data_IF_201900503434
#
_entry.id   IF_201900503434
#
_cell.length_a   1.000
_cell.length_b   1.000
_cell.length_c   1.000
_cell.angle_alpha   90.00
_cell.angle_beta   90.00
_cell.angle_gamma   90.00
#
_symmetry.space_group_name_H-M   'P 1'
#
loop_
_entity.id
_entity.type
_entity.pdbx_description
1 polymer ?
#
# COMPACT_ATOMS: atom_id res chain seq x y z
N UNK A 1 13.25 -15.10 -11.51
CA UNK A 1 11.96 -14.92 -11.77
C UNK A 1 11.71 -14.17 -12.90
N UNK A 2 11.89 -14.60 -14.08
CA UNK A 2 11.42 -13.68 -15.51
C UNK A 2 11.21 -12.06 -15.42
N UNK A 3 11.67 -11.22 -15.39
CA UNK A 3 11.50 -9.98 -14.90
C UNK A 3 10.12 -9.30 -15.43
N UNK A 4 9.33 -9.91 -16.50
CA UNK A 4 7.60 -9.68 -16.74
C UNK A 4 6.87 -9.26 -15.76
N UNK A 5 7.09 -11.03 -15.04
CA UNK A 5 6.57 -11.17 -13.77
C UNK A 5 6.56 -10.06 -12.81
N UNK A 6 7.83 -9.13 -12.62
CA UNK A 6 8.11 -8.59 -11.78
C UNK A 6 6.94 -7.57 -12.41
N UNK A 7 7.47 -7.00 -13.40
CA UNK A 7 7.10 -5.57 -13.87
C UNK A 7 5.27 -5.79 -13.85
N UNK A 8 4.79 -6.69 -14.00
CA UNK A 8 3.28 -6.76 -14.14
C UNK A 8 3.00 -6.90 -12.75
N UNK A 9 3.53 -7.46 -11.42
CA UNK A 9 3.41 -7.35 -10.32
C UNK A 9 3.03 -5.65 -10.01
N UNK A 10 4.06 -5.34 -9.85
CA UNK A 10 4.58 -3.61 -9.86
C UNK A 10 3.46 -3.27 -10.40
N UNK A 11 3.30 -3.17 -12.03
CA UNK A 11 1.60 -2.46 -12.62
C UNK A 11 0.63 -3.18 -11.77
N UNK A 12 0.44 -3.54 -11.34
CA UNK A 12 -0.94 -4.66 -10.74
C UNK A 12 -0.95 -3.74 -9.19
N UNK A 13 0.35 -3.41 -8.40
CA UNK A 13 0.44 -3.05 -6.71
C UNK A 13 0.51 -1.58 -7.06
N UNK A 14 0.83 -0.72 -8.32
CA UNK A 14 0.82 0.59 -8.65
C UNK A 14 -0.93 1.16 -9.02
N UNK A 15 -1.52 0.29 -9.46
CA UNK A 15 -3.65 -0.15 -9.94
C UNK A 15 -4.28 -0.18 -8.53
N UNK A 16 -3.43 -0.86 -7.51
CA UNK A 16 -4.21 -1.07 -6.27
C UNK A 16 -4.15 0.70 -5.56
N UNK A 17 -2.54 0.78 -5.72
CA UNK A 17 -2.35 2.19 -4.78
C UNK A 17 -3.44 3.14 -5.17
N UNK A 18 -3.56 3.61 -6.75
CA UNK A 18 -4.75 4.23 -7.65
C UNK A 18 -5.82 4.26 -7.16
N UNK A 19 -6.41 2.75 -7.03
CA UNK A 19 -8.06 2.38 -6.39
C UNK A 19 -7.57 2.65 -5.08
N UNK A 20 -6.88 2.60 -4.44
CA UNK A 20 -7.21 3.07 -2.37
C UNK A 20 -7.10 4.55 -2.66
N UNK A 21 -6.17 4.68 -3.33
CA UNK A 21 -6.85 6.62 -3.21
C UNK A 21 -7.52 7.64 -3.92
N UNK A 22 -8.37 6.79 -4.69
CA UNK A 22 -9.96 6.88 -5.22
C UNK A 22 -11.06 6.43 -4.04
N UNK A 23 -10.42 5.16 -3.45
CA UNK A 23 -11.79 4.80 -2.56
C UNK A 23 -11.76 6.00 -1.79
N UNK A 24 -10.51 6.35 -0.56
CA UNK A 24 -9.99 7.41 0.26
C UNK A 24 -11.04 8.42 -0.16
N UNK A 25 -10.57 9.45 -1.18
CA UNK A 25 -11.16 10.40 -1.79
C UNK A 25 -12.78 10.19 -1.73
N UNK A 26 -13.13 9.23 -2.18
CA UNK A 26 -14.43 9.14 -2.44
C UNK A 26 -15.10 8.77 -1.04
N UNK A 27 -14.69 8.03 -0.08
CA UNK A 27 -15.52 7.90 1.49
C UNK A 27 -15.44 8.99 1.97
N UNK A 28 -14.02 9.47 2.04
CA UNK A 28 -14.25 11.06 2.46
C UNK A 28 -14.96 12.23 2.35
N UNK A 29 -14.62 12.37 1.08
CA UNK A 29 -15.29 13.58 0.07
C UNK A 29 -16.88 13.09 -0.15
N UNK A 30 -17.52 12.34 -0.52
CA UNK A 30 -19.04 12.02 -0.75
C UNK A 30 -19.52 11.49 -0.17
N UNK A 31 -19.11 10.53 1.45
CA UNK A 31 -19.78 10.06 2.45
C UNK A 31 -19.37 10.40 3.61
N UNK A 32 -18.58 11.23 3.41
CA UNK A 32 -18.40 11.84 5.22
C UNK A 32 -17.65 11.07 6.35
N UNK A 33 -17.08 10.30 5.91
CA UNK A 33 -16.66 8.89 6.49
C UNK A 33 -14.95 9.38 6.99
N UNK A 34 -14.94 9.16 8.51
CA UNK A 34 -13.80 10.02 9.10
C UNK A 34 -12.16 9.04 8.79
N UNK A 35 -11.24 9.88 8.22
CA UNK A 35 -9.96 9.94 7.37
C UNK A 35 -9.33 8.56 7.96
N UNK A 36 -9.41 8.16 8.92
CA UNK A 36 -8.79 7.17 9.70
C UNK A 36 -9.62 5.63 9.18
N UNK A 37 -11.04 5.29 9.55
CA UNK A 37 -12.06 4.81 8.87
C UNK A 37 -11.77 4.49 7.03
N UNK A 38 -11.79 5.61 6.66
CA UNK A 38 -11.74 6.22 4.70
C UNK A 38 -10.44 5.49 4.82
N UNK A 39 -9.35 5.52 5.22
CA UNK A 39 -8.26 5.15 4.59
C UNK A 39 -7.95 3.31 5.15
N UNK A 40 -8.60 2.95 6.02
CA UNK A 40 -8.29 1.57 6.66
C UNK A 40 -9.02 0.62 5.54
N UNK A 41 -10.27 1.20 5.34
CA UNK A 41 -11.44 0.21 4.50
C UNK A 41 -10.85 0.14 3.08
N UNK A 42 -10.19 1.20 2.44
CA UNK A 42 -10.19 1.67 1.05
C UNK A 42 -8.44 1.02 0.87
N UNK A 43 -7.83 1.19 1.66
CA UNK A 43 -6.51 0.09 2.02
C UNK A 43 -7.02 -1.32 1.87
N UNK A 44 -7.41 -1.82 2.41
CA UNK A 44 -8.00 -2.99 3.00
C UNK A 44 -8.72 -3.51 1.21
N UNK A 45 -9.72 -2.77 1.06
CA UNK A 45 -10.26 -3.31 -0.39
C UNK A 45 -9.22 -3.36 -1.84
N UNK A 46 -8.13 -2.37 -1.69
CA UNK A 46 -7.27 -2.16 -2.58
C UNK A 46 -5.86 -3.31 -2.36
N UNK A 47 -5.80 -3.42 -1.10
CA UNK A 47 -5.09 -4.75 -1.06
C UNK A 47 -5.71 -5.86 -1.45
N UNK A 48 -6.81 -6.73 -1.36
CA UNK A 48 -7.36 -7.55 -1.19
C UNK A 48 -7.25 -7.83 -2.83
N UNK A 49 -7.83 -6.15 -3.80
CA UNK A 49 -8.23 -6.30 -5.07
C UNK A 49 -6.84 -6.90 -5.61
N UNK A 50 -5.87 -6.43 -5.27
CA UNK A 50 -4.22 -6.26 -5.72
C UNK A 50 -4.12 -7.97 -5.68
N UNK A 51 -4.39 -8.60 -4.20
CA UNK A 51 -4.48 -10.01 -3.98
C UNK A 51 -4.75 -11.24 -5.21
N UNK A 52 -6.46 -11.23 -5.36
CA UNK A 52 -7.26 -11.65 -5.92
C UNK A 52 -6.39 -11.43 -7.56
N UNK A 53 -6.50 -10.44 -7.94
CA UNK A 53 -5.98 -10.04 -9.62
C UNK A 53 -4.36 -10.89 -9.96
N UNK A 54 -3.79 -10.83 -8.84
CA UNK A 54 -2.52 -11.03 -8.82
C UNK A 54 -3.04 -13.00 -9.02
N UNK A 55 -3.59 -13.13 -8.10
CA UNK A 55 -4.07 -14.58 -7.63
C UNK A 55 -4.08 -15.25 -9.41
N UNK A 56 -5.10 -14.59 -9.73
CA UNK A 56 -5.98 -15.02 -11.32
C UNK A 56 -4.75 -14.43 -12.78
N UNK A 57 -4.07 -13.48 -12.83
CA UNK A 57 -3.23 -12.59 -13.13
C UNK A 57 -1.89 -13.62 -13.82
N UNK A 58 -0.83 -13.58 -12.59
CA UNK A 58 0.07 -14.02 -12.72
C UNK A 58 0.43 -15.30 -12.00
N UNK A 59 -0.61 -16.57 -11.45
CA UNK A 59 0.24 -17.28 -10.26
C UNK A 59 -0.63 -18.30 -10.69
N UNK A 60 -1.83 -18.62 -11.38
CA UNK A 60 -2.78 -19.56 -11.85
C UNK A 60 -2.04 -21.03 -11.65
N UNK A 61 -1.03 -21.00 -11.97
CA UNK A 61 0.06 -22.16 -12.07
C UNK A 61 0.81 -22.39 -11.61
N UNK A 62 1.02 -21.40 -10.49
CA UNK A 62 2.42 -21.85 -9.42
C UNK A 62 2.38 -22.58 -8.66
N UNK A 63 3.32 -22.95 -8.15
CA UNK A 63 3.84 -24.15 -7.18
C UNK A 63 3.23 -23.24 -5.74
N UNK A 64 3.06 -24.72 -4.98
CA UNK A 64 2.57 -23.86 -3.63
C UNK A 64 3.73 -22.93 -2.93
N UNK A 65 4.70 -23.08 -3.05
CA UNK A 65 5.47 -22.58 -2.23
C UNK A 65 5.81 -20.49 -2.81
N UNK A 66 5.53 -20.70 -3.80
CA UNK A 66 5.19 -19.20 -4.27
C UNK A 66 3.91 -18.77 -4.29
N UNK A 67 2.54 -19.24 -3.93
CA UNK A 67 1.51 -18.92 -3.89
C UNK A 67 1.51 -18.38 -1.77
N UNK A 68 1.96 -19.42 -1.44
CA UNK A 68 3.06 -19.35 0.31
C UNK A 68 3.41 -17.94 0.55
N UNK A 69 4.27 -17.85 -0.17
CA UNK A 69 5.39 -16.23 -0.45
C UNK A 69 4.33 -15.13 -0.76
N UNK A 70 3.67 -15.16 -2.11
CA UNK A 70 2.57 -13.88 -2.40
C UNK A 70 1.94 -13.83 -0.74
N UNK A 71 1.29 -15.02 -0.39
CA UNK A 71 0.61 -14.84 1.05
C UNK A 71 1.43 -14.17 1.90
N UNK A 72 2.58 -14.47 2.59
CA UNK A 72 3.35 -14.07 3.64
C UNK A 72 3.20 -12.48 2.95
N UNK A 73 3.74 -11.68 1.59
CA UNK A 73 3.99 -10.37 1.33
C UNK A 73 2.50 -9.76 1.62
N UNK A 74 1.25 -10.40 1.06
CA UNK A 74 0.24 -9.69 1.47
C UNK A 74 0.30 -9.31 2.71
N UNK A 75 0.25 -10.61 3.96
CA UNK A 75 -0.03 -10.28 5.25
C UNK A 75 0.93 -9.56 6.00
N UNK A 76 2.65 -9.22 5.31
CA UNK A 76 3.29 -7.60 5.80
C UNK A 76 2.91 -6.52 4.87
N UNK A 77 2.29 -6.43 3.82
CA UNK A 77 1.55 -5.13 3.21
C UNK A 77 0.43 -4.48 3.46
N UNK A 78 -0.56 -5.56 4.61
CA UNK A 78 -2.00 -5.07 5.48
C UNK A 78 -1.02 -4.55 6.61
N UNK A 79 -0.09 -4.87 7.41
CA UNK A 79 0.62 -4.77 8.76
C UNK A 79 1.63 -3.51 8.16
N UNK A 80 2.00 -3.14 7.10
CA UNK A 80 2.19 -1.45 6.58
C UNK A 80 1.21 -0.97 6.23
N UNK A 81 -0.01 -1.58 5.65
CA UNK A 81 -1.31 -0.74 6.14
C UNK A 81 -1.53 0.07 6.99
N UNK A 82 -1.24 -1.34 7.96
CA UNK A 82 -2.41 -0.74 9.60
C UNK A 82 -1.24 0.24 10.32
N UNK A 83 0.30 0.23 9.86
CA UNK A 83 1.01 1.04 10.35
C UNK A 83 1.14 2.72 9.90
N UNK A 84 0.78 2.35 8.75
CA UNK A 84 0.68 3.78 7.74
C UNK A 84 -1.15 4.38 8.14
N UNK A 85 -2.37 3.75 8.53
CA UNK A 85 -3.01 4.24 8.98
C UNK A 85 -3.20 5.11 10.17
N UNK A 86 -2.00 4.35 10.99
CA UNK A 86 -2.35 5.42 12.64
C UNK A 86 -1.31 6.29 12.23
N UNK A 87 -0.25 6.30 11.74
CA UNK A 87 0.40 7.55 11.06
C UNK A 87 -0.23 8.91 10.54
N UNK A 88 -1.45 8.51 9.52
CA UNK A 88 -2.07 8.80 8.56
C UNK A 88 -3.24 10.25 9.65
N UNK A 89 -3.52 9.21 10.45
CA UNK A 89 -4.54 9.53 11.65
C UNK A 89 -3.72 10.87 12.59
N UNK A 90 -2.19 10.62 12.41
CA UNK A 90 -1.89 11.83 13.50
C UNK A 90 -1.46 12.80 12.88
N UNK A 91 -0.89 12.80 11.08
CA UNK A 91 -0.56 13.74 10.27
C UNK A 91 -1.99 14.72 10.11
N UNK A 92 -3.16 13.37 9.84
CA UNK A 92 -4.43 14.61 9.81
C UNK A 92 -4.80 15.29 10.50
N UNK A 93 -4.64 14.92 11.73
CA UNK A 93 -4.43 15.57 13.29
C UNK A 93 -3.92 17.47 12.95
N UNK A 94 -2.83 17.19 13.09
CA UNK A 94 -1.67 18.17 12.97
C UNK A 94 -1.63 19.34 12.03
N UNK A 95 -2.35 18.47 10.54
CA UNK A 95 -2.13 19.26 9.39
C UNK A 95 -2.79 20.92 9.47
N UNK A 96 -4.47 20.82 9.95
CA UNK A 96 -5.14 21.92 9.86
C UNK A 96 -4.15 23.20 10.84
N UNK A 97 -3.82 22.68 12.04
CA UNK A 97 -3.01 23.37 13.01
C UNK A 97 -1.88 24.72 12.37
N UNK A 98 -1.20 23.26 11.25
CA UNK A 98 -0.20 23.35 10.40
C UNK A 98 -0.72 25.02 9.26
N UNK A 99 -1.42 24.73 8.88
CA UNK A 99 -2.03 25.17 7.41
C UNK A 99 -2.41 26.56 8.29
N UNK A 100 -3.19 26.48 9.66
CA UNK A 100 -3.44 28.02 10.88
C UNK A 100 -2.50 28.61 10.65
N UNK A 101 -1.00 27.75 11.14
CA UNK A 101 -0.13 29.09 11.88
C UNK A 101 0.51 29.64 10.56
N UNK A 102 0.53 28.90 9.06
CA UNK A 102 0.86 29.35 7.57
C UNK A 102 -0.05 30.61 7.21
N UNK A 103 -1.42 30.66 7.85
CA UNK A 103 -2.45 31.47 7.44
C UNK A 103 -3.08 30.99 5.99
N UNK A 104 -3.06 29.70 6.05
CA UNK A 104 -3.99 29.10 4.89
C UNK A 104 -4.89 29.04 5.23
N UNK A 105 -6.09 29.19 4.33
CA UNK A 105 -6.92 28.82 4.08
C UNK A 105 -7.34 27.07 4.97
N UNK A 106 -7.88 26.79 6.10
CA UNK A 106 -8.91 25.40 6.40
C UNK A 106 -9.48 24.58 5.31
N UNK A 107 -8.11 23.60 5.10
CA UNK A 107 -8.50 22.86 3.65
C UNK A 107 -9.54 21.64 4.13
N UNK A 108 -10.05 21.57 2.87
CA UNK A 108 -11.00 20.29 3.31
C UNK A 108 -10.66 19.02 3.86
N UNK A 109 -11.73 18.07 4.28
CA UNK A 109 -11.36 16.98 5.04
C UNK A 109 -10.32 15.87 3.98
N UNK A 110 -11.03 16.23 2.95
CA UNK A 110 -10.57 15.57 1.54
C UNK A 110 -8.77 15.96 1.18
N UNK A 111 -9.13 17.27 0.97
CA UNK A 111 -7.56 17.36 1.42
C UNK A 111 -6.66 17.16 2.06
N UNK A 112 -7.01 17.27 3.00
CA UNK A 112 -6.55 16.52 4.40
C UNK A 112 -5.81 15.00 4.60
N UNK A 113 -6.99 14.13 3.86
CA UNK A 113 -6.89 13.03 3.84
C UNK A 113 -5.81 13.03 2.58
N UNK A 114 -5.98 13.83 1.48
CA UNK A 114 -5.12 13.46 -0.02
C UNK A 114 -3.88 13.87 0.53
N UNK A 115 -3.47 14.83 1.26
CA UNK A 115 -2.19 15.10 1.77
C UNK A 115 -1.60 14.48 2.63
N UNK A 116 -1.90 13.88 3.77
CA UNK A 116 -1.99 12.91 4.59
C UNK A 116 -1.41 11.66 3.96
N UNK A 117 -1.94 11.22 3.32
CA UNK A 117 -1.57 10.43 1.96
C UNK A 117 -0.99 10.00 1.15
N UNK A 118 -0.49 11.21 0.84
CA UNK A 118 0.80 11.87 0.15
C UNK A 118 2.15 11.94 0.64
N UNK A 119 1.58 12.29 1.90
CA UNK A 119 3.23 11.82 2.95
C UNK A 119 3.55 10.68 3.41
N UNK A 120 2.92 9.99 3.68
CA UNK A 120 3.12 8.67 3.88
C UNK A 120 2.81 7.89 3.43
N UNK A 121 2.69 7.80 1.80
CA UNK A 121 2.80 6.94 1.27
C UNK A 121 4.52 6.74 0.54
N UNK A 122 5.12 7.33 0.44
CA UNK A 122 6.74 7.08 0.14
C UNK A 122 7.39 6.23 0.89
N UNK A 123 7.32 6.73 2.06
CA UNK A 123 7.70 5.76 3.18
C UNK A 123 7.25 4.22 3.65
N UNK A 124 5.97 4.30 3.42
CA UNK A 124 5.25 2.90 3.11
C UNK A 124 6.17 2.48 1.66
N UNK A 125 6.13 2.99 0.76
CA UNK A 125 6.22 2.52 -0.45
C UNK A 125 7.98 2.11 -0.78
N UNK A 126 9.04 2.86 0.10
CA UNK A 126 10.17 2.46 0.69
C UNK A 126 10.04 0.81 1.27
N UNK A 127 9.23 1.20 2.52
CA UNK A 127 9.46 -0.43 3.47
C UNK A 127 9.05 -1.67 2.55
N UNK A 128 7.86 -1.09 1.94
CA UNK A 128 7.42 -2.23 0.18
C UNK A 128 8.19 -2.90 -0.61
N UNK A 129 8.80 -2.08 -0.74
CA UNK A 129 10.35 -2.08 -1.88
C UNK A 129 11.05 -2.96 -1.28
N UNK A 130 11.61 -2.20 -0.01
CA UNK A 130 12.73 -3.33 0.72
C UNK A 130 12.23 -4.85 1.24
N UNK A 131 11.20 -4.77 1.79
CA UNK A 131 10.71 -6.23 2.13
C UNK A 131 10.25 -7.17 0.95
N UNK A 132 10.32 -6.70 -0.73
CA UNK A 132 9.76 -7.06 -1.74
C UNK A 132 11.17 -7.63 -2.20
N UNK A 133 12.22 -6.97 -2.02
CA UNK A 133 13.86 -6.78 -2.17
C UNK A 133 14.34 -8.13 -1.28
N UNK A 134 14.16 -7.98 -0.02
CA UNK A 134 14.64 -9.65 1.04
C UNK A 134 14.03 -10.37 0.33
N UNK A 135 12.74 -10.77 0.52
CA UNK A 135 12.31 -11.62 -0.05
C UNK A 135 12.56 -12.39 -1.61
N UNK A 136 13.33 -11.50 -2.30
CA UNK A 136 13.85 -11.27 -3.38
C UNK A 136 15.48 -12.15 -3.75
N UNK A 137 15.81 -11.29 -2.60
CA UNK A 137 17.80 -11.90 -2.32
C UNK A 137 17.57 -12.93 -1.76
N UNK A 138 17.12 -13.09 -1.32
CA UNK A 138 16.96 -14.86 -0.25
C UNK A 138 16.84 -15.92 -0.78
N UNK A 139 16.57 -15.38 -2.18
CA UNK A 139 16.63 -16.61 -3.39
C UNK A 139 18.61 -16.70 -3.82
N UNK A 140 18.75 -16.01 -3.35
CA UNK A 140 20.60 -15.91 -4.03
C UNK A 140 21.56 -16.81 -2.81
N UNK A 141 20.90 -17.13 -1.55
CA UNK A 141 21.82 -18.00 -1.00
C UNK A 141 21.11 -19.15 -0.95
N UNK A 142 20.21 -20.10 -1.82
CA UNK A 142 20.34 -21.42 -1.23
C UNK A 142 19.91 -22.12 -3.00
N UNK A 143 21.06 -21.65 -3.67
CA UNK A 143 21.10 -22.45 -4.81
C UNK A 143 23.20 -22.48 -5.04
N UNK A 144 23.40 -23.66 -4.47
CA UNK A 144 24.30 -24.17 -5.62
C UNK A 144 26.13 -23.98 -5.14
N UNK A 145 26.67 -23.47 -3.85
CA UNK A 145 28.15 -23.62 -3.48
C UNK A 145 28.46 -25.34 -3.16
N UNK A 146 28.95 -25.95 -3.90
CA UNK A 146 29.71 -26.83 -3.28
C UNK A 146 31.00 -26.87 -3.36
N UNK A 147 31.21 -27.00 -2.08
CA UNK A 147 33.01 -26.34 -2.29
C UNK A 147 34.42 -27.46 -2.79
#
# INVERSE_FOLDING_TARGET
MRIIRFLKFTGISGAGWLLDFALLLLLVGAFDIPIASSNLISSCMAAVAVFLISRQTIFQSAPGAMLRRVGLYFTYSLSVVLLASVAIRYVAQYLPMLCGDLGVVTPSAAVIAATAKLIMTPPQLFMNFLAARLTSESKFRIAGEPT
#
